data_IF_751022135763
#
_entry.id   IF_751022135763
#
_cell.length_a   1.000
_cell.length_b   1.000
_cell.length_c   1.000
_cell.angle_alpha   90.00
_cell.angle_beta   90.00
_cell.angle_gamma   90.00
#
_symmetry.space_group_name_H-M   'P 1'
#
loop_
_entity.id
_entity.type
_entity.pdbx_description
1 polymer ?
#
# COMPACT_ATOMS: atom_id res chain seq x y z
N UNK A 1 25.22 0.19 25.09
CA UNK A 1 25.27 1.82 25.17
C UNK A 1 24.09 2.42 25.26
N UNK A 2 24.17 3.91 25.36
CA UNK A 2 23.12 4.54 25.97
C UNK A 2 22.88 5.21 24.29
N UNK A 3 21.31 5.25 24.52
CA UNK A 3 20.89 5.69 23.23
C UNK A 3 20.99 7.11 23.06
N UNK A 4 20.51 7.89 23.96
CA UNK A 4 20.53 9.33 24.19
C UNK A 4 21.79 10.27 23.76
N UNK A 5 21.36 11.00 22.90
CA UNK A 5 22.42 12.28 22.24
C UNK A 5 23.36 11.37 21.29
N UNK A 6 22.70 10.18 20.42
CA UNK A 6 23.59 9.78 19.49
C UNK A 6 22.73 10.31 18.36
N UNK A 7 23.55 10.03 17.51
CA UNK A 7 23.20 10.30 15.91
C UNK A 7 21.85 9.19 15.56
N UNK A 8 22.00 8.09 15.93
CA UNK A 8 20.62 7.00 16.07
C UNK A 8 19.78 7.65 16.75
N UNK A 9 19.86 8.14 17.80
CA UNK A 9 18.51 9.02 18.32
C UNK A 9 17.97 10.04 17.75
N UNK A 10 18.43 10.73 16.88
CA UNK A 10 18.49 11.79 16.28
C UNK A 10 17.37 10.94 14.68
N UNK A 11 18.02 10.06 14.43
CA UNK A 11 17.71 9.45 13.15
C UNK A 11 16.59 9.31 13.08
N UNK A 12 15.93 8.11 14.64
CA UNK A 12 15.01 7.22 14.98
C UNK A 12 13.69 8.89 15.48
N UNK A 13 14.25 9.48 15.68
CA UNK A 13 13.13 10.96 16.15
C UNK A 13 12.69 11.53 15.06
N UNK A 14 13.93 11.68 13.70
CA UNK A 14 13.22 11.85 12.55
C UNK A 14 12.34 10.91 11.43
N UNK A 15 13.06 10.04 11.63
CA UNK A 15 11.90 8.49 10.69
C UNK A 15 10.71 9.12 11.52
N UNK A 16 10.52 8.80 12.99
CA UNK A 16 9.42 8.79 13.62
C UNK A 16 7.96 9.63 13.33
N UNK A 17 8.77 11.42 13.06
CA UNK A 17 7.88 12.59 12.60
C UNK A 17 7.85 12.35 11.21
N UNK A 18 8.72 11.62 10.20
CA UNK A 18 8.52 11.30 8.74
C UNK A 18 7.44 10.75 8.42
N UNK A 19 7.36 9.32 9.15
CA UNK A 19 6.56 8.63 8.90
C UNK A 19 5.11 8.82 9.60
N UNK A 20 4.91 9.69 10.61
CA UNK A 20 3.90 10.25 11.30
C UNK A 20 3.03 11.49 10.51
N UNK A 21 3.96 12.10 9.99
CA UNK A 21 3.26 13.29 8.69
C UNK A 21 3.03 12.44 7.30
N UNK A 22 3.68 10.97 6.64
CA UNK A 22 3.05 10.45 5.74
C UNK A 22 2.25 9.69 6.35
N UNK A 23 2.06 9.13 6.83
CA UNK A 23 0.27 8.73 7.59
C UNK A 23 -0.59 9.85 7.31
N UNK A 24 -0.60 11.05 7.82
CA UNK A 24 -1.64 11.92 7.91
C UNK A 24 -1.59 12.67 6.22
N UNK A 25 -0.42 12.55 5.40
CA UNK A 25 -0.60 12.99 4.25
C UNK A 25 -1.52 11.77 3.20
N UNK A 26 -1.07 10.23 3.36
CA UNK A 26 -1.73 9.34 2.71
C UNK A 26 -2.79 9.53 2.92
N UNK A 27 -3.64 9.96 4.43
CA UNK A 27 -4.92 9.62 4.14
C UNK A 27 -5.72 11.35 3.69
N UNK A 28 -5.32 12.21 3.29
CA UNK A 28 -5.61 13.18 2.42
C UNK A 28 -5.21 12.97 1.25
N UNK A 29 -4.55 12.06 0.86
CA UNK A 29 -3.90 12.04 -0.71
C UNK A 29 -5.66 10.72 -0.99
N UNK A 30 -5.71 9.64 0.12
CA UNK A 30 -6.82 9.04 0.01
C UNK A 30 -8.34 9.33 0.02
N UNK A 31 -8.92 10.74 0.56
CA UNK A 31 -9.38 11.39 0.55
C UNK A 31 -9.71 12.41 -1.19
N UNK A 32 -8.68 12.58 -1.35
CA UNK A 32 -8.84 13.15 -2.75
C UNK A 32 -9.47 12.54 -4.02
N UNK A 33 -8.42 10.90 -3.98
CA UNK A 33 -8.64 9.98 -4.95
C UNK A 33 -9.93 9.31 -4.78
N UNK A 34 -10.57 9.47 -3.19
CA UNK A 34 -12.25 8.90 -3.45
C UNK A 34 -13.20 9.94 -4.16
N UNK A 35 -12.52 11.61 -4.34
CA UNK A 35 -13.30 12.48 -5.03
C UNK A 35 -13.52 12.44 -6.70
N UNK A 36 -12.72 11.94 -7.10
CA UNK A 36 -11.57 11.77 -8.16
C UNK A 36 -12.06 10.44 -8.71
N UNK A 37 -12.91 9.45 -8.09
CA UNK A 37 -13.44 8.41 -8.22
C UNK A 37 -12.72 7.23 -8.55
N UNK A 38 -11.67 7.07 -7.83
CA UNK A 38 -10.73 6.46 -7.68
C UNK A 38 -10.90 5.24 -6.71
N UNK A 39 -11.67 4.24 -5.86
CA UNK A 39 -11.93 3.97 -4.71
C UNK A 39 -10.62 2.98 -4.37
N UNK A 40 -10.44 2.16 -5.94
CA UNK A 40 -9.09 1.33 -5.44
C UNK A 40 -7.80 2.07 -4.49
N UNK A 41 -7.61 3.28 -5.26
CA UNK A 41 -6.43 4.13 -4.84
C UNK A 41 -6.49 4.63 -3.70
N UNK A 42 -7.82 5.02 -2.87
CA UNK A 42 -8.31 5.82 -1.77
C UNK A 42 -7.80 4.31 -1.05
N UNK A 43 -8.38 3.20 -1.33
CA UNK A 43 -8.05 1.87 -0.15
C UNK A 43 -6.53 1.66 -0.04
N UNK A 44 -5.77 2.15 -1.10
CA UNK A 44 -3.89 1.60 -0.94
C UNK A 44 -3.68 2.74 -0.86
N UNK A 45 -3.98 3.98 -0.36
CA UNK A 45 -3.31 5.29 0.53
C UNK A 45 -3.93 4.85 2.32
N UNK A 46 -5.29 4.74 2.19
CA UNK A 46 -5.47 4.25 3.37
C UNK A 46 -5.30 3.01 3.63
N UNK A 47 -4.65 1.87 3.31
CA UNK A 47 -3.62 0.89 3.44
C UNK A 47 -2.18 1.37 4.28
N UNK A 48 -1.61 2.31 3.25
CA UNK A 48 -0.58 2.18 3.37
C UNK A 48 -0.10 3.67 4.60
N UNK A 49 -1.06 4.51 4.97
CA UNK A 49 -1.34 5.05 5.64
C UNK A 49 -0.99 4.79 6.96
N UNK A 50 -1.58 3.40 7.17
CA UNK A 50 -1.77 2.37 8.78
C UNK A 50 -0.61 1.68 8.30
N UNK A 51 0.17 1.37 7.79
CA UNK A 51 1.51 0.75 7.58
C UNK A 51 2.55 2.02 8.01
N UNK A 52 2.43 3.00 7.58
CA UNK A 52 3.76 3.93 8.11
C UNK A 52 3.23 4.38 9.40
N UNK A 53 1.70 4.16 10.59
CA UNK A 53 1.46 4.18 11.51
C UNK A 53 2.52 3.12 12.62
N UNK A 54 2.22 1.71 11.50
CA UNK A 54 3.14 1.09 12.53
C UNK A 54 4.90 0.93 12.46
N UNK A 55 5.21 1.71 10.97
CA UNK A 55 6.50 1.87 11.55
C UNK A 55 6.97 3.38 12.20
N UNK A 56 6.50 3.95 12.40
CA UNK A 56 6.39 5.18 13.32
C UNK A 56 6.05 4.35 14.73
N UNK A 57 4.90 3.51 15.20
CA UNK A 57 4.58 2.71 16.20
C UNK A 57 6.39 1.89 16.47
N UNK A 58 6.74 1.48 15.30
CA UNK A 58 8.15 0.49 15.71
C UNK A 58 9.75 0.92 16.03
N UNK A 59 9.63 2.48 15.55
CA UNK A 59 10.69 3.24 15.59
C UNK A 59 10.59 4.17 17.06
N UNK A 60 9.28 4.42 17.51
CA UNK A 60 8.59 4.92 18.30
C UNK A 60 9.04 3.66 20.46
N UNK A 61 9.00 2.68 20.12
CA UNK A 61 9.54 1.83 21.03
C UNK A 61 10.64 1.59 21.61
N UNK A 62 12.02 2.60 20.71
CA UNK A 62 13.16 2.26 20.97
C UNK A 62 13.36 3.49 21.76
N UNK A 63 12.90 4.84 22.12
CA UNK A 63 12.67 5.71 22.81
C UNK A 63 11.84 5.27 24.00
N UNK A 64 12.75 5.91 25.06
CA UNK A 64 12.35 5.60 26.60
C UNK A 64 11.70 6.63 27.78
N UNK A 65 10.79 7.36 26.95
CA UNK A 65 10.31 8.35 27.44
C UNK A 65 10.52 10.17 27.82
N UNK A 66 10.34 10.58 28.62
CA UNK A 66 10.57 11.89 28.29
C UNK A 66 10.16 13.02 26.97
N UNK A 67 10.63 14.03 27.18
CA UNK A 67 10.48 15.13 25.98
C UNK A 67 11.92 15.13 25.34
N UNK A 68 11.30 14.96 23.70
CA UNK A 68 12.20 15.18 22.77
C UNK A 68 12.57 16.06 21.96
N UNK A 69 13.69 16.79 21.30
CA UNK A 69 13.27 17.91 19.93
C UNK A 69 13.23 17.01 19.16
N UNK A 70 12.80 17.16 18.09
CA UNK A 70 12.85 16.99 17.02
C UNK A 70 13.06 18.19 15.99
N UNK A 71 14.14 18.03 15.35
CA UNK A 71 14.45 19.10 14.05
C UNK A 71 14.56 18.24 12.85
N UNK A 72 14.16 18.30 11.83
CA UNK A 72 13.63 17.56 10.41
C UNK A 72 12.95 18.54 9.80
N UNK A 73 13.20 18.46 8.15
CA UNK A 73 12.71 18.99 7.39
C UNK A 73 11.62 17.55 6.38
N UNK A 74 10.40 18.10 6.24
CA UNK A 74 9.06 17.26 5.92
C UNK A 74 8.38 17.80 4.15
N UNK A 75 7.95 17.38 3.52
CA UNK A 75 7.15 18.02 2.42
C UNK A 75 6.12 18.54 2.95
N UNK A 76 6.19 19.77 2.63
CA UNK A 76 5.09 20.79 3.07
C UNK A 76 3.58 20.68 2.25
N UNK A 77 3.65 19.55 1.29
CA UNK A 77 2.90 19.22 0.24
C UNK A 77 2.00 19.98 -0.15
N UNK A 78 0.97 19.61 -1.42
CA UNK A 78 -0.44 20.29 -1.61
C UNK A 78 -1.03 19.24 -1.91
N UNK A 79 -2.46 19.07 -1.40
CA UNK A 79 -3.73 18.05 -1.48
C UNK A 79 -3.87 18.39 -3.33
N UNK A 80 -3.21 17.69 -4.15
CA UNK A 80 -3.45 18.00 -5.81
C UNK A 80 -4.43 16.92 -6.06
N UNK A 81 -4.42 16.61 -7.71
CA UNK A 81 -5.19 15.19 -7.91
C UNK A 81 -4.39 14.27 -7.53
N UNK A 82 -5.05 13.23 -8.25
CA UNK A 82 -4.71 11.56 -7.37
C UNK A 82 -3.62 11.54 -8.31
N UNK A 83 -2.97 11.76 -9.43
CA UNK A 83 -2.33 11.88 -10.11
C UNK A 83 -0.80 12.22 -9.70
N UNK A 84 -1.14 13.62 -9.02
CA UNK A 84 -0.37 14.46 -8.24
C UNK A 84 0.51 13.92 -7.21
N UNK A 85 -0.65 13.54 -6.21
CA UNK A 85 -0.80 13.05 -5.12
C UNK A 85 0.39 11.14 -5.25
N UNK A 86 0.06 10.98 -6.26
CA UNK A 86 0.83 9.40 -6.48
C UNK A 86 2.17 9.90 -6.57
N UNK A 87 2.57 11.10 -7.49
CA UNK A 87 3.69 11.20 -7.69
C UNK A 87 4.62 11.55 -6.70
N UNK A 88 3.92 12.12 -5.73
CA UNK A 88 4.74 13.41 -4.77
C UNK A 88 4.67 12.15 -3.65
N UNK A 89 4.14 10.54 -3.23
CA UNK A 89 3.86 9.49 -2.42
C UNK A 89 5.11 9.23 -3.13
N UNK A 90 5.03 8.48 -4.05
CA UNK A 90 6.28 7.84 -5.08
C UNK A 90 7.43 8.29 -4.85
N UNK A 91 8.00 9.80 -5.25
CA UNK A 91 8.79 10.28 -4.56
C UNK A 91 9.55 10.12 -3.34
N UNK A 92 8.77 10.37 -2.43
CA UNK A 92 9.24 10.34 -0.82
C UNK A 92 9.54 8.58 -0.69
N UNK A 93 8.78 7.99 -1.03
CA UNK A 93 8.74 6.24 -0.47
C UNK A 93 10.25 6.28 -1.13
N UNK A 94 11.01 6.80 -2.16
CA UNK A 94 12.07 6.35 -3.03
C UNK A 94 12.94 7.28 -2.75
N UNK A 95 13.36 8.16 -2.06
CA UNK A 95 13.87 9.28 -1.15
C UNK A 95 14.26 8.32 -0.19
N UNK A 96 12.78 7.11 0.92
CA UNK A 96 13.03 6.62 1.87
C UNK A 96 13.94 5.43 2.02
N UNK A 97 13.74 4.88 1.05
CA UNK A 97 14.49 3.46 0.84
C UNK A 97 15.35 3.78 -0.07
N UNK A 98 16.10 4.68 -0.58
CA UNK A 98 17.21 4.44 -1.53
C UNK A 98 18.34 5.35 -0.79
N UNK A 99 18.34 6.19 0.15
CA UNK A 99 18.98 7.33 0.66
C UNK A 99 18.65 7.05 2.47
N UNK A 100 17.67 7.31 3.05
CA UNK A 100 17.50 8.00 4.04
C UNK A 100 17.69 6.52 5.38
N UNK A 101 17.05 5.54 4.96
CA UNK A 101 16.67 4.50 5.64
C UNK A 101 18.17 3.90 5.52
N UNK A 102 18.82 3.71 4.81
CA UNK A 102 20.22 2.98 4.41
C UNK A 102 20.84 3.91 4.99
N UNK A 103 21.30 5.24 4.81
CA UNK A 103 22.28 5.88 5.80
C UNK A 103 22.01 5.82 7.35
N UNK A 104 21.21 6.02 7.71
CA UNK A 104 20.62 6.11 9.17
C UNK A 104 20.72 4.43 9.55
N UNK A 105 20.84 3.69 9.28
CA UNK A 105 20.96 1.90 9.51
C UNK A 105 22.46 1.95 9.83
N UNK A 106 23.12 2.69 8.72
CA UNK A 106 24.92 1.93 8.81
C UNK A 106 25.41 2.69 9.95
N UNK A 107 24.46 4.58 9.82
CA UNK A 107 24.85 5.03 11.54
C UNK A 107 24.61 4.40 12.83
N UNK A 108 23.38 3.85 12.66
CA UNK A 108 23.05 3.10 14.00
C UNK A 108 24.31 1.87 13.67
N UNK A 109 24.59 1.19 12.83
CA UNK A 109 25.70 -0.10 12.93
C UNK A 109 27.24 0.31 13.46
N UNK A 110 27.38 1.71 13.06
CA UNK A 110 28.88 2.86 13.52
C UNK A 110 28.57 2.80 14.67
N UNK A 111 27.38 3.39 15.35
CA UNK A 111 27.28 3.94 16.87
C UNK A 111 26.62 2.38 17.61
N UNK A 112 26.67 1.39 17.23
CA UNK A 112 26.71 -0.02 17.93
C UNK A 112 25.44 0.01 18.54
N UNK A 113 24.30 -0.12 17.64
CA UNK A 113 22.70 -0.51 17.89
C UNK A 113 22.01 -0.96 16.69
N UNK A 114 22.59 -2.57 16.25
CA UNK A 114 22.45 -3.61 15.62
C UNK A 114 21.30 -4.01 14.87
N UNK A 115 20.00 -3.62 16.34
CA UNK A 115 19.22 -3.64 16.49
C UNK A 115 18.03 -2.97 15.66
N UNK A 116 18.59 -1.39 15.75
CA UNK A 116 17.88 -0.68 15.42
C UNK A 116 18.19 -0.08 13.73
N UNK A 117 19.39 -0.85 13.35
CA UNK A 117 19.98 -0.86 11.68
C UNK A 117 18.95 -1.64 11.18
N UNK A 118 19.15 -3.03 12.02
CA UNK A 118 17.83 -3.68 11.12
C UNK A 118 16.39 -3.42 10.88
N UNK A 119 16.01 -2.68 12.01
CA UNK A 119 15.01 -2.09 11.30
C UNK A 119 14.69 -1.33 10.26
N UNK A 120 15.34 -0.10 10.35
CA UNK A 120 15.76 0.64 9.24
C UNK A 120 15.70 0.36 7.77
N UNK A 121 16.66 -1.36 8.18
CA UNK A 121 16.86 -1.91 6.70
C UNK A 121 15.38 -2.58 6.33
N UNK A 122 14.83 -3.18 7.45
CA UNK A 122 13.34 -3.58 7.11
C UNK A 122 12.07 -2.72 6.98
N UNK A 123 12.23 -1.45 7.08
CA UNK A 123 11.79 -0.86 6.78
C UNK A 123 11.72 -0.27 5.46
N UNK A 124 13.13 -0.12 4.41
CA UNK A 124 13.37 0.67 3.85
C UNK A 124 12.94 -0.07 2.46
N UNK A 125 12.93 -1.92 2.68
CA UNK A 125 12.04 -2.78 2.21
C UNK A 125 10.59 -2.76 2.02
N UNK A 126 9.76 -2.28 2.59
CA UNK A 126 8.31 -1.81 2.92
C UNK A 126 8.38 -0.52 1.77
N UNK A 127 9.19 0.27 2.27
CA UNK A 127 8.86 1.45 0.95
C UNK A 127 9.55 1.94 -0.50
N UNK A 128 10.07 0.60 -0.42
CA UNK A 128 10.36 0.37 -1.86
C UNK A 128 8.87 -0.63 -2.22
N UNK A 129 8.35 -1.33 -1.74
CA UNK A 129 7.08 -1.73 -1.89
C UNK A 129 6.28 -0.78 -2.36
N UNK A 130 6.19 0.53 -1.61
CA UNK A 130 4.90 1.28 -1.42
C UNK A 130 5.51 2.26 -2.98
N UNK A 131 6.59 2.70 -2.74
CA UNK A 131 7.18 3.25 -4.10
C UNK A 131 6.37 2.57 -5.56
N UNK A 132 6.88 1.10 -5.61
CA UNK A 132 6.68 0.63 -6.74
C UNK A 132 5.09 0.39 -7.42
N UNK A 133 3.84 0.16 -5.92
CA UNK A 133 2.91 0.52 -5.98
C UNK A 133 2.14 1.83 -6.56
N UNK A 134 2.62 3.03 -5.90
CA UNK A 134 2.12 3.58 -5.96
C UNK A 134 2.38 4.24 -7.80
N UNK A 135 4.00 3.81 -8.31
CA UNK A 135 4.26 4.04 -9.61
C UNK A 135 3.25 3.55 -10.46
N UNK A 136 2.93 1.78 -10.08
CA UNK A 136 1.79 1.04 -11.13
C UNK A 136 0.50 1.62 -10.75
N UNK A 137 -0.07 2.44 -10.06
CA UNK A 137 -1.27 2.93 -9.70
C UNK A 137 -1.09 4.74 -11.14
N UNK A 138 0.47 5.47 -10.80
CA UNK A 138 0.18 6.82 -11.16
C UNK A 138 0.08 6.42 -13.06
N UNK A 139 0.69 5.41 -13.56
CA UNK A 139 0.38 4.44 -14.90
C UNK A 139 -0.57 4.79 -15.63
N UNK A 140 -1.31 3.67 -14.36
CA UNK A 140 -2.71 3.30 -14.81
C UNK A 140 -3.84 4.65 -15.00
N UNK A 141 -3.98 5.84 -13.97
CA UNK A 141 -4.36 6.71 -14.37
C UNK A 141 -4.15 7.76 -15.02
N UNK A 142 -2.47 8.15 -15.16
CA UNK A 142 -2.03 8.71 -16.86
C UNK A 142 -2.33 8.59 -17.84
N UNK A 143 -2.21 6.99 -18.07
CA UNK A 143 -2.35 6.18 -19.21
C UNK A 143 -4.54 5.90 -19.44
N UNK A 144 -4.83 6.86 -18.69
CA UNK A 144 -6.69 6.32 -18.54
C UNK A 144 -6.78 4.70 -18.94
N UNK A 145 -6.00 3.51 -17.88
CA UNK A 145 -5.98 2.31 -17.55
C UNK A 145 -6.62 1.66 -16.56
N UNK A 146 -7.30 2.63 -15.43
CA UNK A 146 -7.68 2.17 -14.13
C UNK A 146 -8.93 1.42 -14.53
N UNK A 147 -9.85 1.41 -15.13
CA UNK A 147 -10.89 0.83 -15.52
C UNK A 147 -11.09 0.15 -17.13
N UNK A 148 -9.95 -0.01 -17.46
CA UNK A 148 -9.73 -0.13 -18.95
C UNK A 148 -8.47 -0.98 -19.53
N UNK A 149 -8.24 -1.99 -20.23
CA UNK A 149 -7.37 -2.84 -20.42
C UNK A 149 -7.16 -3.36 -21.75
N UNK A 150 -5.92 -3.26 -22.22
CA UNK A 150 -6.21 -3.67 -23.76
C UNK A 150 -6.68 -5.17 -24.36
N UNK A 151 -6.96 -6.28 -22.99
CA UNK A 151 -7.18 -7.21 -23.09
C UNK A 151 -8.45 -7.71 -22.31
N UNK A 152 -9.56 -8.55 -22.59
CA UNK A 152 -10.40 -8.97 -21.23
C UNK A 152 -9.66 -9.53 -20.20
N UNK A 153 -9.81 -8.60 -19.00
CA UNK A 153 -9.59 -8.99 -17.67
C UNK A 153 -10.58 -9.41 -16.62
N UNK A 154 -10.51 -9.92 -15.78
CA UNK A 154 -11.33 -10.08 -14.70
C UNK A 154 -11.19 -8.88 -13.58
N UNK A 155 -12.25 -7.80 -13.37
CA UNK A 155 -12.99 -7.31 -12.43
C UNK A 155 -14.07 -7.28 -11.30
N UNK A 156 -13.38 -6.64 -10.23
CA UNK A 156 -14.32 -6.71 -9.11
C UNK A 156 -14.98 -6.31 -8.33
N UNK A 157 -16.15 -5.73 -8.21
CA UNK A 157 -16.87 -4.45 -7.44
C UNK A 157 -16.60 -4.98 -5.77
N UNK A 158 -15.78 -3.96 -5.53
CA UNK A 158 -14.87 -3.41 -4.17
C UNK A 158 -16.36 -3.28 -3.10
N UNK A 159 -17.12 -2.82 -3.68
CA UNK A 159 -18.73 -2.88 -3.20
C UNK A 159 -19.31 -3.97 -2.06
N UNK A 160 -19.42 -4.99 -3.63
CA UNK A 160 -20.32 -6.04 -3.49
C UNK A 160 -20.13 -7.39 -3.52
N UNK A 161 -18.56 -7.71 -4.32
CA UNK A 161 -17.74 -8.57 -4.87
C UNK A 161 -18.06 -9.48 -5.87
N UNK A 162 -19.31 -8.64 -6.74
CA UNK A 162 -19.73 -9.19 -7.94
C UNK A 162 -18.20 -8.71 -9.05
N UNK A 163 -18.44 -10.19 -9.99
CA UNK A 163 -17.10 -10.26 -10.55
C UNK A 163 -17.83 -9.98 -12.49
N UNK A 164 -17.23 -9.30 -12.82
CA UNK A 164 -17.09 -8.84 -14.66
C UNK A 164 -15.85 -9.46 -15.40
N UNK A 165 -16.03 -10.20 -16.40
CA UNK A 165 -15.03 -10.38 -17.52
C UNK A 165 -15.20 -9.32 -18.48
N UNK A 166 -14.23 -8.89 -19.11
CA UNK A 166 -14.00 -7.66 -20.20
C UNK A 166 -13.09 -6.71 -19.99
N UNK A 167 -12.40 -6.41 -21.08
CA UNK A 167 -11.61 -5.42 -21.10
C UNK A 167 -11.99 -3.56 -20.76
N UNK A 168 -13.06 -3.74 -20.15
CA UNK A 168 -13.58 -2.63 -19.54
C UNK A 168 -14.39 -2.71 -18.30
N UNK A 169 -14.02 -2.16 -17.16
CA UNK A 169 -14.90 -2.46 -15.83
C UNK A 169 -16.56 -1.78 -16.50
N UNK A 170 -17.63 -2.32 -15.91
CA UNK A 170 -19.03 -1.43 -15.97
C UNK A 170 -19.14 -0.51 -15.76
N UNK A 171 -19.95 0.49 -16.27
CA UNK A 171 -20.02 1.99 -15.53
C UNK A 171 -21.00 1.59 -14.58
N UNK A 172 -21.95 1.01 -14.52
CA UNK A 172 -22.61 0.50 -13.29
C UNK A 172 -22.50 -0.68 -12.63
N UNK A 173 -21.86 -1.36 -11.49
CA UNK A 173 -22.38 -2.51 -10.87
C UNK A 173 -23.68 -3.34 -10.97
N UNK A 174 -23.94 -3.98 -11.75
CA UNK A 174 -25.51 -4.77 -11.81
C UNK A 174 -25.75 -5.35 -10.87
N UNK A 175 -25.59 -5.67 -9.94
CA UNK A 175 -25.70 -5.98 -8.48
C UNK A 175 -25.78 -5.36 -7.55
N UNK A 176 -25.49 -4.06 -7.05
CA UNK A 176 -25.51 -3.07 -6.37
C UNK A 176 -25.57 -1.76 -6.47
N UNK A 177 -25.57 -1.49 -7.66
CA UNK A 177 -26.02 -0.20 -8.06
C UNK A 177 -24.73 1.06 -8.42
N UNK A 178 -23.69 0.10 -7.73
CA UNK A 178 -22.11 1.52 -8.00
C UNK A 178 -21.40 2.06 -8.72
N UNK A 179 -21.08 3.27 -9.50
CA UNK A 179 -20.42 3.34 -10.65
C UNK A 179 -19.39 3.36 -10.58
N UNK A 180 -18.75 3.01 -11.58
CA UNK A 180 -17.36 2.12 -12.07
C UNK A 180 -16.12 2.26 -11.37
N UNK A 181 -16.11 3.60 -10.52
CA UNK A 181 -15.25 3.70 -8.87
C UNK A 181 -14.81 2.77 -8.45
N UNK A 182 -15.71 2.35 -8.35
CA UNK A 182 -15.48 0.49 -6.97
C UNK A 182 -15.29 -0.29 -8.11
N UNK A 183 -14.88 -0.45 -9.03
CA UNK A 183 -13.76 -1.92 -9.63
C UNK A 183 -12.69 -2.03 -9.17
N UNK A 184 -12.12 -2.92 -9.53
CA UNK A 184 -10.42 -3.00 -9.83
C UNK A 184 -10.58 -4.00 -10.24
N UNK A 185 -9.07 -4.51 -10.59
CA UNK A 185 -8.91 -6.06 -10.90
C UNK A 185 -8.97 -6.93 -9.98
N UNK A 186 -9.37 -8.12 -10.37
CA UNK A 186 -9.53 -9.28 -9.06
C UNK A 186 -7.74 -9.98 -8.82
N UNK A 187 -7.46 -9.60 -7.38
CA UNK A 187 -6.71 -10.59 -7.08
C UNK A 187 -7.10 -11.17 -6.24
N UNK A 188 -6.68 -12.38 -6.93
CA UNK A 188 -6.91 -14.23 -6.01
C UNK A 188 -5.62 -14.21 -4.82
N UNK A 189 -5.43 -13.72 -3.92
CA UNK A 189 -4.05 -13.78 -3.18
C UNK A 189 -4.29 -14.87 -2.20
N UNK A 190 -5.17 -15.64 -1.72
CA UNK A 190 -5.59 -16.76 -1.33
C UNK A 190 -5.59 -18.02 -2.24
N UNK A 191 -5.11 -17.88 -3.42
CA UNK A 191 -4.96 -18.96 -4.74
C UNK A 191 -3.20 -19.51 -4.31
N UNK A 192 -3.40 -20.96 -4.69
CA UNK A 192 -1.76 -21.95 -4.93
C UNK A 192 -1.31 -20.86 -5.66
N UNK A 193 0.20 -20.79 -4.81
CA UNK A 193 1.14 -20.31 -6.10
C UNK A 193 2.06 -21.31 -6.90
N UNK A 194 1.84 -21.34 -8.13
CA UNK A 194 2.26 -22.61 -8.83
C UNK A 194 3.47 -22.36 -8.86
N UNK A 195 4.58 -23.35 -9.19
CA UNK A 195 6.02 -23.54 -9.26
C UNK A 195 6.64 -22.69 -9.75
N UNK A 196 5.89 -22.03 -10.50
CA UNK A 196 6.47 -20.79 -11.57
C UNK A 196 6.72 -18.92 -11.08
N UNK A 197 6.36 -18.76 -10.00
CA UNK A 197 6.02 -17.94 -9.61
C UNK A 197 4.91 -16.33 -10.30
N UNK A 198 4.45 -16.92 -11.06
CA UNK A 198 3.17 -16.83 -12.31
C UNK A 198 1.65 -16.96 -11.88
N UNK A 199 1.12 -16.55 -10.86
CA UNK A 199 -0.42 -16.36 -10.56
C UNK A 199 -1.14 -16.43 -11.87
N UNK A 200 -1.43 -17.72 -12.35
CA UNK A 200 -2.40 -18.17 -13.83
C UNK A 200 -3.55 -18.08 -13.19
N UNK A 201 -4.73 -17.59 -13.60
CA UNK A 201 -5.71 -17.71 -13.26
C UNK A 201 -6.15 -18.89 -14.01
N UNK A 202 -6.39 -20.23 -13.72
CA UNK A 202 -7.24 -21.40 -13.83
C UNK A 202 -8.70 -20.89 -14.54
N UNK A 203 -8.89 -21.16 -15.94
CA UNK A 203 -10.54 -21.57 -15.64
C UNK A 203 -11.08 -22.31 -14.74
N UNK A 204 -12.29 -21.94 -14.01
CA UNK A 204 -12.75 -22.80 -13.31
C UNK A 204 -13.34 -23.80 -13.62
N UNK A 205 -13.11 -25.07 -13.70
CA UNK A 205 -14.27 -26.15 -14.45
C UNK A 205 -14.76 -26.51 -12.77
N UNK A 206 -15.73 -25.57 -12.39
CA UNK A 206 -16.18 -26.13 -11.35
C UNK A 206 -17.86 -27.19 -12.19
N UNK A 207 -16.94 -28.44 -11.76
CA UNK A 207 -17.48 -29.94 -11.84
C UNK A 207 -18.41 -30.09 -10.28
N UNK A 208 -19.39 -29.34 -10.26
CA UNK A 208 -20.37 -29.96 -9.10
C UNK A 208 -20.96 -31.38 -9.15
N UNK A 209 -20.34 -32.09 -8.30
CA UNK A 209 -20.91 -33.28 -8.88
C UNK A 209 -21.60 -33.47 -7.59
N UNK A 210 -22.85 -33.72 -8.16
CA UNK A 210 -24.22 -33.25 -7.14
C UNK A 210 -24.45 -35.22 -6.77
N UNK A 211 -23.76 -34.41 -5.13
CA UNK A 211 -24.00 -35.93 -4.37
C UNK A 211 -26.65 -36.32 -4.37
N UNK A 212 -26.31 -37.43 -5.03
CA UNK A 212 -27.26 -38.06 -5.28
C UNK A 212 -28.13 -37.76 -4.06
N UNK A 213 -29.35 -37.67 -3.60
CA UNK A 213 -29.92 -37.39 -1.80
C UNK A 213 -31.05 -39.02 -2.23
N UNK A 214 -30.36 -39.67 -1.37
CA UNK A 214 -31.27 -40.97 -1.34
C UNK A 214 -32.35 -40.49 -1.09
N UNK A 215 -33.73 -40.68 -1.52
CA UNK A 215 -35.51 -40.92 -0.75
C UNK A 215 -35.40 -41.82 0.94
N UNK A 216 -35.54 -41.05 1.64
CA UNK A 216 -36.09 -42.09 2.84
C UNK A 216 -37.60 -42.10 2.53
N UNK A 217 -38.06 -43.08 2.80
CA UNK A 217 -39.65 -43.83 2.27
C UNK A 217 -40.42 -44.30 3.45
N UNK A 218 -41.16 -44.09 3.61
CA UNK A 218 -41.86 -43.83 5.29
C UNK A 218 -41.82 -45.13 6.33
#
# INVERSE_FOLDING_TARGET
MKLKGTKTEKNLLAAFAGESQARNRYTYFASQAKKDGFVQIQAIFEETANQEKEHAKRLFKFLKGGEVRIEASFPAGVIGTTAENLRAAAEGEHYEWEQMYPAFAKEARDEGFPEIAQVFEAIAVAEKQHEKRYLGLLSNVENGTVFKKDRPVVWRCRNCGYVHTGPEAPDVCPACAHPQAHFELLAENWGHVQSSGVLVIAPSSCSIKQRAVRPVLP
#
